data_IF_105111807206
#
_entry.id   IF_105111807206
#
_cell.length_a   1.000
_cell.length_b   1.000
_cell.length_c   1.000
_cell.angle_alpha   90.00
_cell.angle_beta   90.00
_cell.angle_gamma   90.00
#
_symmetry.space_group_name_H-M   'P 1'
#
loop_
_entity.id
_entity.type
_entity.pdbx_description
1 polymer ?
#
# COMPACT_ATOMS: atom_id res chain seq x y z
N UNK A 1 -7.22 7.63 -13.43
CA UNK A 1 -6.59 6.55 -13.51
C UNK A 1 -7.44 6.13 -12.01
N UNK A 2 -8.21 5.11 -12.07
CA UNK A 2 -9.16 4.32 -10.96
C UNK A 2 -8.06 4.17 -9.90
N UNK A 3 -8.42 4.02 -8.45
CA UNK A 3 -7.93 2.74 -7.82
C UNK A 3 -7.87 1.44 -8.44
N UNK A 4 -8.85 1.30 -9.03
CA UNK A 4 -9.16 -0.83 -9.30
C UNK A 4 -8.02 -1.52 -11.14
N UNK A 5 -6.98 0.41 -11.62
CA UNK A 5 -6.60 -0.02 -12.50
C UNK A 5 -5.19 -0.15 -12.37
N UNK A 6 -4.67 -1.30 -12.61
CA UNK A 6 -3.13 -1.60 -12.17
C UNK A 6 -2.16 -0.59 -13.27
N UNK A 7 -1.06 -0.18 -12.81
CA UNK A 7 -0.25 0.83 -13.62
C UNK A 7 0.96 -0.55 -13.81
N UNK A 8 1.22 -0.72 -15.14
CA UNK A 8 2.39 -1.56 -15.64
C UNK A 8 3.84 -1.30 -15.22
N UNK A 9 3.72 0.40 -14.28
CA UNK A 9 4.89 0.86 -14.08
C UNK A 9 5.64 0.28 -13.30
N UNK A 10 6.87 -0.03 -12.77
CA UNK A 10 7.66 -0.52 -11.30
C UNK A 10 7.65 0.72 -10.73
N UNK A 11 7.31 0.68 -9.31
CA UNK A 11 7.77 1.37 -8.28
C UNK A 11 8.35 0.51 -6.88
N UNK A 12 9.41 1.60 -6.56
CA UNK A 12 9.66 1.46 -4.95
C UNK A 12 8.92 1.88 -4.14
N UNK A 13 8.97 1.36 -2.97
CA UNK A 13 8.20 2.26 -1.64
C UNK A 13 9.53 1.95 -0.13
N UNK A 14 9.29 3.08 0.01
CA UNK A 14 9.99 2.85 1.67
C UNK A 14 9.05 3.70 2.45
N UNK A 15 9.22 3.73 3.57
CA UNK A 15 8.66 4.05 5.09
C UNK A 15 9.71 4.26 6.46
N UNK A 16 9.56 5.64 6.63
CA UNK A 16 10.79 5.51 7.99
C UNK A 16 9.82 6.79 7.93
N UNK A 17 11.19 7.37 9.53
CA UNK A 17 10.58 8.24 10.30
C UNK A 17 11.56 9.60 9.34
N UNK A 18 10.92 10.77 9.81
CA UNK A 18 11.85 11.67 9.44
C UNK A 18 12.79 12.69 10.78
N UNK A 19 13.65 13.69 10.56
CA UNK A 19 13.92 14.35 11.41
C UNK A 19 13.04 15.30 12.27
N UNK A 20 11.94 15.61 11.63
CA UNK A 20 10.99 16.68 11.97
C UNK A 20 10.13 15.88 12.58
N UNK A 21 10.17 14.38 13.13
CA UNK A 21 9.31 13.70 14.00
C UNK A 21 7.82 13.14 13.26
N UNK A 22 8.39 13.16 11.93
CA UNK A 22 6.74 12.50 11.10
C UNK A 22 7.20 11.25 10.11
N UNK A 23 6.06 10.78 9.62
CA UNK A 23 6.63 9.59 9.07
C UNK A 23 6.78 9.63 7.07
N UNK A 24 7.54 9.61 6.33
CA UNK A 24 7.72 9.16 5.28
C UNK A 24 7.63 8.68 4.69
N UNK A 25 6.32 8.31 4.14
CA UNK A 25 6.48 7.10 2.91
C UNK A 25 6.87 8.06 1.46
N UNK A 26 7.71 7.19 1.54
CA UNK A 26 8.58 7.76 -0.22
C UNK A 26 8.48 6.61 -1.59
N UNK A 27 7.91 7.03 -2.37
CA UNK A 27 7.73 6.32 -3.48
C UNK A 27 8.49 6.66 -4.92
N UNK A 28 9.52 5.95 -5.33
CA UNK A 28 9.86 6.28 -6.68
C UNK A 28 9.77 5.13 -7.08
N UNK A 29 9.64 5.74 -8.45
CA UNK A 29 9.06 5.47 -9.98
C UNK A 29 9.85 5.16 -11.20
N UNK A 30 10.45 4.32 -11.55
CA UNK A 30 11.29 3.71 -12.68
C UNK A 30 10.72 4.90 -13.92
N UNK A 31 11.88 6.02 -14.11
CA UNK A 31 12.25 6.73 -15.40
C UNK A 31 10.78 7.93 -14.90
N UNK A 32 10.44 7.85 -13.69
CA UNK A 32 9.63 8.82 -13.27
C UNK A 32 9.89 10.40 -12.07
N UNK A 33 8.84 11.18 -11.77
CA UNK A 33 9.16 11.71 -10.37
C UNK A 33 9.33 10.93 -8.96
N UNK A 34 9.76 11.53 -8.07
CA UNK A 34 10.09 10.66 -6.64
C UNK A 34 9.32 11.32 -6.08
N UNK A 35 8.32 10.84 -5.20
CA UNK A 35 7.11 11.41 -4.56
C UNK A 35 7.12 11.37 -2.93
N UNK A 36 8.23 12.12 -2.25
CA UNK A 36 7.81 12.20 -1.06
C UNK A 36 6.60 12.64 0.04
N UNK A 37 5.86 11.71 0.65
CA UNK A 37 4.45 12.05 1.32
C UNK A 37 5.07 11.84 2.94
N UNK A 38 5.30 12.74 3.63
CA UNK A 38 5.22 13.22 5.36
C UNK A 38 3.66 13.30 5.60
N UNK A 39 3.36 12.37 6.78
CA UNK A 39 2.36 12.19 7.61
C UNK A 39 2.80 12.04 9.17
N UNK A 40 1.91 12.50 10.06
CA UNK A 40 2.06 12.78 11.45
C UNK A 40 2.03 11.68 11.66
N UNK A 41 2.38 11.10 12.79
CA UNK A 41 2.46 9.76 13.48
C UNK A 41 1.18 8.97 13.40
N UNK A 42 0.00 10.18 14.15
CA UNK A 42 -1.06 9.56 14.09
C UNK A 42 -1.97 9.02 12.98
N UNK A 43 -1.86 10.13 11.44
CA UNK A 43 -2.37 9.85 10.39
C UNK A 43 -1.33 9.02 10.20
N UNK A 44 0.33 8.61 10.37
CA UNK A 44 1.09 7.47 9.54
C UNK A 44 -0.30 5.98 10.33
N UNK A 45 -0.27 5.91 11.79
CA UNK A 45 -0.99 4.78 12.53
C UNK A 45 -2.46 4.71 11.78
N UNK A 46 -3.20 5.28 11.28
CA UNK A 46 -4.65 5.19 10.67
C UNK A 46 -4.35 4.93 9.26
N UNK A 47 -3.25 5.20 8.46
CA UNK A 47 -2.87 4.39 7.35
C UNK A 47 -2.41 2.73 7.24
N UNK A 48 -1.78 2.60 8.53
CA UNK A 48 -1.65 1.45 8.30
C UNK A 48 -2.45 0.53 9.47
N UNK A 49 -3.63 0.63 9.81
CA UNK A 49 -4.79 0.13 9.78
C UNK A 49 -5.77 -0.06 8.32
N UNK A 50 -5.50 0.85 7.49
CA UNK A 50 -6.72 1.11 6.85
C UNK A 50 -5.88 -0.20 5.74
N UNK A 51 -4.20 -0.09 5.58
CA UNK A 51 -3.60 -1.42 4.72
C UNK A 51 -4.07 -2.46 5.27
N UNK A 52 -4.08 -2.89 6.82
CA UNK A 52 -4.11 -4.08 7.06
C UNK A 52 -5.21 -4.60 6.92
N UNK A 53 -6.15 -3.67 7.24
CA UNK A 53 -7.93 -4.35 6.43
C UNK A 53 -8.16 -4.23 5.07
N UNK A 54 -7.36 -3.57 4.29
CA UNK A 54 -7.26 -4.05 2.90
C UNK A 54 -6.58 -5.65 2.81
N UNK A 55 -5.51 -6.00 3.22
CA UNK A 55 -5.24 -6.98 3.08
C UNK A 55 -5.75 -8.17 3.42
N UNK A 56 -6.20 -7.86 4.68
CA UNK A 56 -7.77 -9.23 5.27
C UNK A 56 -8.89 -9.23 4.74
N UNK A 57 -9.42 -8.26 3.96
CA UNK A 57 -10.28 -8.74 2.64
C UNK A 57 -10.14 -8.88 1.83
N UNK A 58 -8.59 -8.64 0.88
CA UNK A 58 -7.99 -9.14 -0.11
C UNK A 58 -7.47 -10.75 0.10
N UNK A 59 -6.90 -11.33 1.44
CA UNK A 59 -6.85 -12.82 1.68
C UNK A 59 -8.44 -13.32 1.16
N UNK A 60 -9.60 -12.57 2.12
CA UNK A 60 -10.86 -13.74 1.99
C UNK A 60 -11.02 -13.67 0.56
N UNK A 61 -10.98 -12.88 -0.34
CA UNK A 61 -11.19 -13.10 -2.13
C UNK A 61 -10.83 -13.99 -2.20
N UNK A 62 -9.05 -14.20 -2.06
CA UNK A 62 -8.20 -15.31 -2.61
C UNK A 62 -8.38 -16.93 -1.78
N UNK A 63 -8.76 -17.05 -0.44
CA UNK A 63 -9.78 -18.01 -0.05
C UNK A 63 -10.73 -19.09 -0.57
N UNK A 64 -11.35 -17.80 -0.97
CA UNK A 64 -13.33 -18.35 -1.75
C UNK A 64 -12.63 -19.43 -3.50
N UNK A 65 -11.44 -18.61 -3.74
CA UNK A 65 -11.46 -19.59 -5.15
C UNK A 65 -10.67 -20.60 -4.90
N UNK A 66 -10.01 -20.63 -3.93
CA UNK A 66 -9.15 -22.37 -4.04
C UNK A 66 -9.91 -23.54 -3.34
N UNK A 67 -11.20 -23.92 -3.45
CA UNK A 67 -11.93 -24.72 -3.34
C UNK A 67 -12.36 -25.76 -4.57
N UNK A 68 -11.75 -26.30 -5.58
CA UNK A 68 -11.78 -27.10 -6.15
C UNK A 68 -13.60 -28.60 -5.89
N UNK A 69 -14.62 -28.24 -6.07
CA UNK A 69 -15.37 -28.79 -6.28
C UNK A 69 -15.85 -30.09 -6.61
N UNK A 70 -14.74 -31.14 -6.23
CA UNK A 70 -14.43 -32.45 -6.11
C UNK A 70 -16.13 -32.79 -6.60
N UNK A 71 -16.50 -33.12 -7.95
CA UNK A 71 -17.71 -34.16 -8.03
C UNK A 71 -16.89 -35.44 -8.84
#
# INVERSE_FOLDING_TARGET
>A
MGINSPSDIAANLQIGPTDAGMVRIFIEVEGGVDLPLDFDPEEAEEIAEELRAAAEAARAIGSTSAKPKKR
#
